data_IF_124226072528
#
_entry.id   IF_124226072528
#
_cell.length_a   1.000
_cell.length_b   1.000
_cell.length_c   1.000
_cell.angle_alpha   90.00
_cell.angle_beta   90.00
_cell.angle_gamma   90.00
#
_symmetry.space_group_name_H-M   'P 1'
#
loop_
_entity.id
_entity.type
_entity.pdbx_description
1 polymer ?
#
# COMPACT_ATOMS: atom_id res chain seq x y z
N UNK A 1 -21.61 -0.74 0.10
CA UNK A 1 -20.57 -1.18 0.24
C UNK A 1 -19.91 -0.10 0.97
N UNK A 2 -18.54 -0.60 1.71
CA UNK A 2 -17.46 0.61 2.52
C UNK A 2 -16.75 0.32 0.89
N UNK A 3 -16.21 1.20 0.94
CA UNK A 3 -15.54 1.42 -0.36
C UNK A 3 -13.71 1.64 0.56
N UNK A 4 -12.81 0.46 0.07
CA UNK A 4 -11.60 0.52 1.21
C UNK A 4 -10.63 1.63 0.64
N UNK A 5 -10.54 1.96 1.93
CA UNK A 5 -9.23 2.83 1.97
C UNK A 5 -8.31 2.88 1.11
N UNK A 6 -7.42 3.90 0.89
CA UNK A 6 -6.61 4.35 -0.40
C UNK A 6 -4.79 4.29 0.61
N UNK A 7 -3.54 4.12 0.41
CA UNK A 7 -2.53 4.43 0.42
C UNK A 7 -2.21 5.87 0.32
N UNK A 8 -2.61 6.00 -1.45
CA UNK A 8 -2.78 7.51 -1.75
C UNK A 8 -4.25 8.06 -1.98
N UNK A 9 -4.40 9.26 -2.02
CA UNK A 9 -5.41 9.90 -2.37
C UNK A 9 -5.14 11.21 -3.24
N UNK A 10 -5.11 11.58 -4.42
CA UNK A 10 -4.84 12.70 -5.20
C UNK A 10 -6.61 13.93 -5.16
N UNK A 11 -6.40 15.09 -4.80
CA UNK A 11 -7.31 15.93 -5.03
C UNK A 11 -6.81 17.19 -5.72
N UNK A 12 -7.45 17.72 -6.89
CA UNK A 12 -6.94 18.31 -7.75
C UNK A 12 -9.01 18.61 -8.28
N UNK A 13 -8.68 20.23 -8.39
CA UNK A 13 -9.62 21.37 -9.45
C UNK A 13 -9.58 21.00 -10.47
N UNK A 14 -8.26 20.68 -10.88
CA UNK A 14 -7.98 20.99 -12.33
C UNK A 14 -7.73 19.79 -13.22
N UNK A 15 -8.29 19.10 -14.04
CA UNK A 15 -8.20 18.16 -15.04
C UNK A 15 -6.63 17.60 -15.58
N UNK A 16 -6.07 18.50 -16.16
CA UNK A 16 -4.70 18.51 -17.00
C UNK A 16 -3.62 18.20 -15.66
N UNK A 17 -3.78 18.71 -14.22
CA UNK A 17 -2.23 18.48 -13.24
C UNK A 17 -2.71 16.96 -12.99
N UNK A 18 -3.87 16.10 -12.82
CA UNK A 18 -4.54 15.06 -12.86
C UNK A 18 -3.85 14.26 -14.15
N UNK A 19 -3.58 13.98 -14.95
CA UNK A 19 -3.49 13.65 -16.50
C UNK A 19 -2.10 13.48 -16.27
N UNK A 20 -1.17 14.51 -15.97
CA UNK A 20 0.10 14.90 -15.82
C UNK A 20 0.62 13.67 -14.76
N UNK A 21 0.54 14.08 -13.97
CA UNK A 21 0.72 13.23 -12.49
C UNK A 21 0.42 11.71 -12.72
N UNK A 22 -0.96 11.61 -13.02
CA UNK A 22 -1.34 9.67 -13.44
C UNK A 22 0.01 9.49 -14.39
N UNK A 23 0.04 10.13 -15.73
CA UNK A 23 0.99 9.34 -16.52
C UNK A 23 2.66 9.30 -16.08
N UNK A 24 3.12 10.46 -15.37
CA UNK A 24 4.26 10.23 -14.37
C UNK A 24 4.20 8.71 -13.50
N UNK A 25 3.30 8.90 -12.45
CA UNK A 25 3.12 8.24 -11.68
C UNK A 25 3.29 6.50 -12.35
N UNK A 26 2.39 6.14 -13.72
CA UNK A 26 2.08 4.84 -14.52
C UNK A 26 3.36 4.70 -15.32
N UNK A 27 4.40 5.68 -15.70
CA UNK A 27 5.23 5.32 -15.66
C UNK A 27 6.27 4.90 -15.32
N UNK A 28 6.36 5.84 -14.27
CA UNK A 28 7.58 5.08 -12.95
C UNK A 28 7.20 4.65 -11.92
N UNK A 29 6.15 4.42 -11.51
CA UNK A 29 5.71 3.42 -10.39
C UNK A 29 4.02 2.60 -10.28
N UNK A 30 3.65 1.80 -11.76
CA UNK A 30 2.56 1.33 -12.16
C UNK A 30 2.25 0.64 -11.34
N UNK A 31 2.57 0.10 -10.25
CA UNK A 31 2.25 -0.63 -9.12
C UNK A 31 1.65 0.19 -7.94
N UNK A 32 1.64 1.74 -8.13
CA UNK A 32 0.68 1.97 -7.15
C UNK A 32 -0.27 2.66 -7.94
N UNK A 33 -0.95 2.74 -8.88
CA UNK A 33 -2.40 3.06 -9.66
C UNK A 33 -3.47 2.08 -9.13
N UNK A 34 -3.36 0.51 -8.04
CA UNK A 34 -4.11 -0.41 -7.83
C UNK A 34 -4.22 0.52 -6.30
N UNK A 35 -4.08 1.79 -5.56
CA UNK A 35 -3.69 1.39 -4.20
C UNK A 35 -3.91 2.97 -4.36
N UNK A 36 -4.21 3.93 -5.45
CA UNK A 36 -4.71 5.16 -5.72
C UNK A 36 -5.88 5.66 -5.66
N UNK A 37 -6.84 6.80 -5.15
CA UNK A 37 -7.74 7.24 -5.44
C UNK A 37 -7.39 8.69 -6.26
N UNK A 38 -8.46 8.92 -7.32
CA UNK A 38 -8.39 10.37 -7.41
C UNK A 38 -9.72 11.29 -7.25
N UNK A 39 -9.60 12.16 -6.54
CA UNK A 39 -10.70 12.74 -6.48
C UNK A 39 -10.83 14.05 -6.91
N UNK A 40 -11.70 14.40 -7.98
CA UNK A 40 -11.76 15.51 -8.66
C UNK A 40 -12.45 16.78 -8.44
N UNK A 41 -12.16 17.53 -7.68
CA UNK A 41 -13.20 18.60 -7.69
C UNK A 41 -13.76 19.95 -8.87
N UNK A 42 -13.47 19.28 -9.68
CA UNK A 42 -14.08 20.45 -11.12
C UNK A 42 -15.45 19.94 -10.87
N UNK A 43 -16.52 20.65 -11.58
CA UNK A 43 -17.51 20.53 -12.11
C UNK A 43 -18.12 19.61 -12.76
N UNK A 44 -19.37 18.98 -13.48
CA UNK A 44 -19.60 18.58 -14.32
C UNK A 44 -19.46 19.09 -15.92
N UNK A 45 -18.35 19.00 -16.41
CA UNK A 45 -17.83 19.73 -17.83
C UNK A 45 -17.98 18.55 -19.16
N UNK A 46 -17.84 18.98 -20.43
CA UNK A 46 -17.07 18.44 -21.54
C UNK A 46 -16.26 17.65 -21.11
N UNK A 47 -14.98 18.80 -20.68
CA UNK A 47 -13.46 18.11 -20.94
C UNK A 47 -13.48 17.71 -19.41
N UNK A 48 -14.05 17.55 -18.32
CA UNK A 48 -13.95 16.57 -17.08
C UNK A 48 -14.50 14.94 -17.69
N UNK A 49 -16.07 14.94 -18.05
CA UNK A 49 -16.18 13.67 -18.72
C UNK A 49 -15.40 12.98 -19.68
N UNK A 50 -14.42 13.60 -20.37
CA UNK A 50 -14.13 13.02 -21.39
C UNK A 50 -12.48 12.96 -20.47
N UNK A 51 -11.68 13.79 -19.36
CA UNK A 51 -10.91 12.88 -19.09
C UNK A 51 -10.88 11.70 -17.75
N UNK A 52 -12.36 11.69 -16.96
CA UNK A 52 -12.49 10.91 -16.61
C UNK A 52 -12.87 9.59 -17.18
N UNK A 53 -13.27 9.56 -18.30
CA UNK A 53 -13.45 8.44 -19.39
C UNK A 53 -11.80 7.87 -19.96
N UNK A 54 -10.69 8.90 -20.30
CA UNK A 54 -9.57 8.75 -20.60
C UNK A 54 -8.96 7.93 -18.74
N UNK A 55 -9.35 8.98 -17.86
CA UNK A 55 -8.12 7.96 -16.85
C UNK A 55 -8.71 5.95 -16.95
N UNK A 56 -9.90 6.14 -16.73
CA UNK A 56 -10.93 4.74 -16.45
C UNK A 56 -10.80 4.10 -17.52
N UNK A 57 -10.42 4.15 -18.88
CA UNK A 57 -10.07 3.29 -19.98
C UNK A 57 -8.63 3.14 -20.16
N UNK A 58 -7.52 3.98 -19.87
CA UNK A 58 -5.68 3.95 -19.90
C UNK A 58 -5.52 3.02 -17.89
N UNK A 59 -6.26 3.45 -17.39
CA UNK A 59 -5.57 3.23 -16.18
C UNK A 59 -7.32 2.36 -15.32
N UNK A 60 -6.96 0.66 -16.03
CA UNK A 60 -8.53 -0.30 -15.16
C UNK A 60 -8.19 -0.52 -13.98
N UNK A 61 -7.07 -0.15 -13.06
CA UNK A 61 -7.47 -0.55 -11.67
C UNK A 61 -7.08 0.77 -10.73
N UNK A 62 -7.37 2.14 -11.42
CA UNK A 62 -7.60 3.31 -10.81
C UNK A 62 -8.92 3.22 -10.59
N UNK A 63 -9.10 4.13 -9.00
CA UNK A 63 -10.68 4.42 -8.58
C UNK A 63 -10.16 6.24 -8.62
N UNK A 64 -11.92 6.27 -8.82
CA UNK A 64 -12.25 7.97 -9.29
C UNK A 64 -13.36 8.03 -8.63
N UNK A 65 -13.38 9.39 -7.97
CA UNK A 65 -14.13 10.05 -7.51
C UNK A 65 -14.16 11.32 -8.06
N UNK A 66 -15.84 11.80 -8.72
CA UNK A 66 -16.23 12.85 -8.97
C UNK A 66 -17.22 13.68 -9.37
N UNK A 67 -17.94 14.33 -9.92
CA UNK A 67 -19.11 15.01 -10.41
C UNK A 67 -19.36 14.06 -11.52
N UNK A 68 -19.98 13.06 -11.32
CA UNK A 68 -20.31 11.96 -12.19
C UNK A 68 -21.30 11.04 -11.99
N UNK A 69 -22.05 10.52 -12.98
CA UNK A 69 -22.62 9.16 -12.68
C UNK A 69 -22.48 8.11 -13.01
N UNK A 70 -21.45 7.46 -11.82
CA UNK A 70 -20.35 6.12 -12.39
C UNK A 70 -21.47 4.74 -12.97
N UNK A 71 -20.68 4.52 -13.90
CA UNK A 71 -20.88 3.00 -14.95
C UNK A 71 -20.30 2.09 -14.26
N UNK A 72 -19.65 2.30 -13.44
CA UNK A 72 -18.74 1.37 -12.58
C UNK A 72 -18.61 1.38 -10.84
N UNK A 73 -19.24 0.98 -9.98
CA UNK A 73 -19.61 1.16 -8.82
C UNK A 73 -18.12 0.74 -8.17
N UNK A 74 -17.16 -0.23 -8.70
CA UNK A 74 -16.47 -0.51 -7.71
C UNK A 74 -15.00 0.73 -8.14
N UNK A 75 -15.00 1.35 -9.18
CA UNK A 75 -13.99 1.60 -9.37
C UNK A 75 -14.29 3.35 -9.73
N UNK A 76 -15.77 3.65 -9.56
CA UNK A 76 -16.14 5.11 -9.45
C UNK A 76 -17.08 5.56 -8.79
N UNK A 77 -16.82 6.59 -8.06
CA UNK A 77 -18.18 7.08 -6.74
C UNK A 77 -18.55 8.16 -7.19
N UNK A 78 -19.38 8.52 -7.25
CA UNK A 78 -19.95 9.73 -7.28
C UNK A 78 -19.82 10.84 -6.20
N UNK A 79 -19.15 11.82 -6.16
CA UNK A 79 -18.49 13.24 -5.24
C UNK A 79 -20.12 13.79 -4.93
N UNK A 80 -20.14 14.17 -3.86
CA UNK A 80 -21.52 14.69 -3.40
C UNK A 80 -21.56 16.04 -3.53
N UNK A 81 -22.71 16.87 -4.12
CA UNK A 81 -22.35 18.19 -4.52
C UNK A 81 -22.00 19.14 -3.39
N UNK A 82 -22.61 18.75 -2.16
CA UNK A 82 -21.77 19.49 -0.80
C UNK A 82 -20.74 19.53 -0.51
N UNK A 83 -19.93 18.43 -1.27
CA UNK A 83 -18.17 18.47 -0.86
C UNK A 83 -17.49 19.46 -2.27
N UNK A 84 -18.26 20.23 -3.21
CA UNK A 84 -17.46 21.07 -4.40
C UNK A 84 -18.16 22.42 -3.43
N UNK A 85 -19.14 22.81 -2.56
CA UNK A 85 -19.58 24.14 -2.29
C UNK A 85 -18.58 24.01 -0.66
N UNK A 86 -18.90 22.69 -0.03
CA UNK A 86 -18.19 22.96 1.94
C UNK A 86 -17.05 22.32 1.98
N UNK A 87 -15.98 23.26 2.46
CA UNK A 87 -14.78 22.35 2.78
C UNK A 87 -14.94 21.16 4.05
N UNK A 88 -15.77 21.48 4.86
CA UNK A 88 -16.15 20.29 6.05
C UNK A 88 -16.97 18.66 5.17
N UNK A 89 -17.27 19.29 4.04
CA UNK A 89 -18.13 17.96 3.46
C UNK A 89 -17.06 17.24 2.46
N UNK A 90 -16.20 18.10 1.72
CA UNK A 90 -14.79 17.26 1.17
C UNK A 90 -14.37 16.81 2.10
N UNK A 91 -13.85 17.40 3.05
CA UNK A 91 -12.93 16.80 4.23
C UNK A 91 -13.34 15.24 4.23
N UNK A 92 -15.01 15.25 4.85
CA UNK A 92 -15.37 13.75 5.07
C UNK A 92 -15.30 12.74 4.18
N UNK A 93 -15.43 13.12 2.94
CA UNK A 93 -15.33 12.06 1.68
C UNK A 93 -13.72 11.90 1.89
N UNK A 94 -12.81 12.84 1.87
CA UNK A 94 -11.05 12.18 1.86
C UNK A 94 -10.96 11.55 2.81
N UNK A 95 -11.41 11.46 4.33
CA UNK A 95 -11.24 10.70 5.35
C UNK A 95 -11.76 9.57 4.83
N UNK A 96 -13.31 9.45 4.45
CA UNK A 96 -13.47 7.79 3.96
C UNK A 96 -12.98 7.17 2.69
N UNK A 97 -11.59 7.91 2.06
CA UNK A 97 -11.28 7.50 0.88
C UNK A 97 -9.41 7.41 1.20
N UNK A 98 -9.27 7.56 2.41
CA UNK A 98 -7.49 7.97 3.19
C UNK A 98 -7.42 6.62 3.45
N UNK A 99 -6.68 6.08 3.63
CA UNK A 99 -6.15 5.27 4.56
C UNK A 99 -5.55 5.67 5.82
N UNK A 100 -5.47 5.07 7.25
CA UNK A 100 -4.59 5.83 8.24
C UNK A 100 -3.36 6.01 7.45
N UNK A 101 -2.53 6.51 7.94
CA UNK A 101 -1.52 6.88 7.63
C UNK A 101 -1.00 7.46 6.06
N UNK A 102 -2.14 7.35 5.26
CA UNK A 102 -2.17 7.45 3.84
C UNK A 102 -1.33 8.63 3.58
N UNK A 103 -1.31 8.74 2.27
CA UNK A 103 -0.35 10.11 1.72
C UNK A 103 -1.91 10.74 0.98
N UNK A 104 -2.00 12.34 0.98
CA UNK A 104 -2.67 12.83 0.23
C UNK A 104 -2.43 13.87 -0.50
N UNK A 105 -1.87 13.95 -1.79
CA UNK A 105 -1.50 14.85 -2.90
C UNK A 105 -2.84 15.76 -3.03
N UNK A 106 -2.16 17.24 -3.21
CA UNK A 106 -3.26 18.47 -3.79
C UNK A 106 -2.20 18.85 -4.40
N UNK A 107 -2.75 20.20 -5.18
CA UNK A 107 -2.14 21.18 -6.08
C UNK A 107 -0.73 20.72 -6.83
N UNK A 108 -0.21 19.82 -7.31
CA UNK A 108 0.87 19.23 -7.36
C UNK A 108 1.19 19.64 -8.80
N UNK A 109 1.31 20.65 -9.30
CA UNK A 109 1.85 21.51 -10.24
C UNK A 109 3.36 20.74 -11.10
N UNK A 110 3.54 19.83 -12.06
CA UNK A 110 4.71 19.28 -12.34
C UNK A 110 5.28 20.47 -13.74
N UNK A 111 4.29 21.43 -14.03
CA UNK A 111 5.18 22.60 -14.62
C UNK A 111 5.19 23.31 -13.83
N UNK A 112 5.84 24.03 -12.94
CA UNK A 112 6.16 25.04 -11.44
C UNK A 112 7.24 25.89 -12.07
N UNK A 113 7.48 26.92 -12.25
CA UNK A 113 8.04 28.42 -12.06
C UNK A 113 9.01 27.95 -11.08
N UNK A 114 10.01 28.63 -11.18
CA UNK A 114 12.09 28.33 -11.11
C UNK A 114 12.22 29.26 -9.57
N UNK A 115 11.81 29.03 -8.01
CA UNK A 115 12.27 30.02 -7.27
C UNK A 115 12.49 29.67 -5.68
N UNK A 116 12.48 28.44 -5.55
CA UNK A 116 12.82 27.60 -4.19
C UNK A 116 13.81 26.44 -4.41
N UNK A 117 15.01 26.88 -3.57
CA UNK A 117 15.95 25.75 -3.76
C UNK A 117 15.33 23.94 -2.92
N UNK A 118 15.82 23.30 -3.82
CA UNK A 118 14.88 21.88 -3.79
C UNK A 118 15.03 21.16 -2.76
N UNK A 119 15.53 21.73 -1.26
CA UNK A 119 14.94 21.64 -0.43
C UNK A 119 13.66 21.81 0.68
N UNK A 120 13.23 22.95 -0.01
CA UNK A 120 12.68 23.78 0.48
C UNK A 120 11.02 23.40 -0.37
N UNK A 121 10.91 22.83 -1.60
CA UNK A 121 10.08 23.36 -2.24
C UNK A 121 8.88 22.09 -2.60
N UNK A 122 8.34 21.49 -1.10
CA UNK A 122 7.25 20.69 -0.80
C UNK A 122 6.81 21.26 0.49
N UNK A 123 6.97 22.66 0.75
CA UNK A 123 6.25 23.51 1.57
C UNK A 123 5.42 24.41 1.15
N UNK A 124 3.56 23.90 1.29
CA UNK A 124 2.74 24.88 1.31
C UNK A 124 1.54 24.65 2.52
N UNK A 125 1.12 25.74 3.07
CA UNK A 125 0.35 26.00 4.40
C UNK A 125 -0.73 26.43 3.86
N UNK A 126 -2.03 25.47 4.17
CA UNK A 126 -3.60 25.77 4.18
C UNK A 126 -4.47 24.75 4.96
N UNK A 127 -4.31 23.82 3.66
CA UNK A 127 -5.21 22.48 4.15
C UNK A 127 -4.53 21.77 5.16
N UNK A 128 -3.63 21.80 5.47
CA UNK A 128 -2.83 21.11 6.25
C UNK A 128 -3.32 21.68 7.82
N UNK A 129 -2.94 22.71 8.26
CA UNK A 129 -3.78 23.96 9.18
C UNK A 129 -5.10 23.55 9.27
N UNK A 130 -5.65 24.19 8.41
CA UNK A 130 -7.34 23.68 8.04
C UNK A 130 -8.21 22.25 8.55
N UNK A 131 -7.31 21.52 7.79
CA UNK A 131 -7.46 19.50 8.37
C UNK A 131 -7.14 19.39 9.90
N UNK A 132 -6.20 20.04 10.41
CA UNK A 132 -5.75 19.76 12.09
C UNK A 132 -6.52 20.27 12.60
N UNK A 133 -6.80 21.89 12.13
CA UNK A 133 -7.32 22.90 13.20
C UNK A 133 -8.88 22.56 13.55
N UNK A 134 -9.49 21.44 13.03
CA UNK A 134 -10.78 21.71 12.96
C UNK A 134 -11.30 20.34 13.16
N UNK A 135 -10.46 19.27 14.05
CA UNK A 135 -10.35 18.54 14.52
C UNK A 135 -9.73 18.51 15.80
N UNK A 136 -10.91 18.81 17.43
CA UNK A 136 -9.94 18.51 18.34
C UNK A 136 -8.71 17.38 18.57
N UNK A 137 -7.42 17.77 19.20
CA UNK A 137 -6.24 17.87 18.84
C UNK A 137 -6.29 15.92 19.02
N UNK A 138 -7.11 14.99 19.60
CA UNK A 138 -7.28 13.83 19.31
C UNK A 138 -7.98 12.98 18.74
N UNK A 139 -8.04 14.27 17.33
CA UNK A 139 -9.53 12.92 16.02
C UNK A 139 -8.79 13.04 14.93
N UNK A 140 -7.97 14.73 14.82
CA UNK A 140 -7.40 14.41 13.39
C UNK A 140 -6.97 13.66 12.83
N UNK A 141 -6.86 13.47 11.32
CA UNK A 141 -6.61 12.11 10.77
C UNK A 141 -4.93 12.20 10.69
N UNK A 142 -4.31 10.91 10.94
CA UNK A 142 -2.60 10.77 10.94
C UNK A 142 -2.47 10.75 9.58
N UNK A 143 -2.65 11.70 8.54
CA UNK A 143 -1.97 11.51 7.15
C UNK A 143 -0.44 12.45 6.48
N UNK A 144 -0.30 11.76 5.83
CA UNK A 144 1.17 12.70 5.56
C UNK A 144 0.52 13.72 3.96
N UNK A 145 0.60 14.75 3.79
CA UNK A 145 0.17 15.54 3.08
C UNK A 145 1.61 16.19 2.24
N UNK A 146 1.07 16.21 0.68
CA UNK A 146 1.92 17.04 -0.19
C UNK A 146 1.35 18.06 -1.17
N UNK A 147 2.00 18.90 -1.22
CA UNK A 147 1.89 19.98 -1.62
C UNK A 147 2.85 20.60 -2.35
N UNK A 148 2.99 21.42 -3.94
CA UNK A 148 3.98 22.07 -4.30
C UNK A 148 3.53 23.13 -4.74
N UNK A 149 2.05 23.63 -4.49
CA UNK A 149 1.58 25.33 -4.75
C UNK A 149 2.27 26.00 -4.24
N UNK A 150 2.96 27.00 -4.61
CA UNK A 150 3.08 28.05 -3.93
C UNK A 150 2.24 29.39 -3.40
N UNK A 151 2.11 29.80 -2.61
CA UNK A 151 0.79 31.49 -2.30
C UNK A 151 1.87 32.46 -3.42
N UNK A 152 1.66 32.54 -4.69
CA UNK A 152 1.77 33.69 -5.39
C UNK A 152 0.98 35.06 -5.34
N UNK A 153 1.87 35.72 -4.17
CA UNK A 153 1.62 36.59 -3.66
C UNK A 153 2.12 38.03 -4.86
N UNK A 154 0.98 38.73 -5.75
CA UNK A 154 1.23 39.46 -6.76
C UNK A 154 2.15 40.84 -6.82
N UNK A 155 2.82 41.24 -5.36
CA UNK A 155 3.65 41.53 -5.15
C UNK A 155 5.36 41.59 -5.22
N UNK A 156 5.30 40.03 -5.36
CA UNK A 156 6.76 39.43 -5.36
C UNK A 156 7.59 39.58 -6.27
N UNK A 157 6.29 39.14 -8.03
CA UNK A 157 6.86 39.46 -9.22
C UNK A 157 7.79 40.56 -9.41
N UNK A 158 6.73 41.75 -9.17
CA UNK A 158 7.21 43.37 -9.18
C UNK A 158 8.42 43.20 -8.19
N UNK A 159 8.77 42.90 -6.94
CA UNK A 159 9.74 43.02 -5.96
C UNK A 159 11.00 42.32 -6.68
N UNK A 160 10.86 41.46 -7.35
CA UNK A 160 11.68 40.74 -8.26
C UNK A 160 12.47 41.19 -9.31
N UNK A 161 11.31 41.86 -10.38
CA UNK A 161 12.02 42.70 -11.43
C UNK A 161 13.32 44.15 -11.47
N UNK A 162 12.93 44.40 -9.34
CA UNK A 162 12.87 45.62 -8.93
C UNK A 162 14.12 45.88 -8.54
N UNK A 163 14.28 44.21 -8.14
CA UNK A 163 15.86 43.67 -7.85
C UNK A 163 16.38 42.81 -8.81
N UNK A 164 16.58 43.33 -9.75
CA UNK A 164 16.95 43.25 -11.03
C UNK A 164 17.32 42.08 -11.83
N UNK A 165 16.24 41.32 -11.09
CA UNK A 165 16.17 39.68 -11.95
C UNK A 165 14.93 39.30 -12.68
N UNK A 166 15.49 38.61 -14.03
CA UNK A 166 14.63 38.45 -15.06
C UNK A 166 13.90 36.95 -14.81
N UNK A 167 12.51 37.35 -14.88
CA UNK A 167 11.59 36.14 -14.74
C UNK A 167 11.56 35.44 -15.56
N UNK A 168 11.82 35.24 -16.95
CA UNK A 168 12.76 34.46 -18.03
C UNK A 168 13.18 33.04 -18.16
N UNK A 169 14.24 33.16 -16.78
CA UNK A 169 15.38 32.26 -16.57
C UNK A 169 14.51 30.63 -15.53
N UNK A 170 14.35 29.92 -16.67
CA UNK A 170 13.34 28.67 -16.19
C UNK A 170 13.99 27.09 -15.53
N UNK A 171 13.54 26.40 -15.00
CA UNK A 171 14.14 25.46 -15.20
C UNK A 171 13.24 24.21 -15.60
N UNK A 172 13.60 22.99 -15.80
CA UNK A 172 13.36 22.49 -16.63
C UNK A 172 11.88 21.07 -15.78
N UNK A 173 10.96 20.44 -16.56
CA UNK A 173 10.14 19.58 -16.59
C UNK A 173 10.93 18.45 -16.06
N UNK A 174 11.77 17.47 -15.97
CA UNK A 174 12.72 16.80 -15.42
C UNK A 174 13.03 16.32 -14.14
N UNK A 175 12.99 17.84 -13.38
CA UNK A 175 13.40 17.44 -11.99
C UNK A 175 12.73 17.00 -11.35
N UNK A 176 11.13 18.00 -11.55
CA UNK A 176 10.07 17.36 -10.76
C UNK A 176 9.77 16.16 -10.75
N UNK A 177 9.81 15.28 -11.35
CA UNK A 177 9.42 13.77 -11.90
C UNK A 177 10.71 12.87 -11.22
N UNK A 178 11.91 13.25 -10.90
CA UNK A 178 12.97 12.94 -10.23
C UNK A 178 12.41 12.79 -8.91
N UNK A 179 12.31 14.07 -8.55
CA UNK A 179 12.40 13.75 -7.03
C UNK A 179 10.39 13.24 -6.59
N UNK A 180 9.47 13.25 -7.08
CA UNK A 180 8.17 13.53 -6.33
C UNK A 180 7.64 11.82 -6.25
N UNK A 181 8.30 11.03 -6.83
CA UNK A 181 7.84 9.41 -7.12
C UNK A 181 8.83 8.88 -6.18
N UNK A 182 10.52 9.37 -6.06
CA UNK A 182 11.18 8.86 -5.03
C UNK A 182 10.70 9.33 -3.74
N UNK A 183 10.07 10.38 -3.55
CA UNK A 183 9.49 11.30 -2.15
C UNK A 183 8.32 10.39 -1.85
N UNK A 184 7.43 10.13 -2.26
CA UNK A 184 6.04 9.37 -2.37
C UNK A 184 6.23 7.70 -2.06
N UNK A 185 7.31 7.24 -2.95
CA UNK A 185 8.00 6.09 -2.08
C UNK A 185 8.51 5.95 -0.98
N UNK A 186 9.31 6.70 -0.56
CA UNK A 186 9.85 7.12 1.14
C UNK A 186 8.61 7.35 2.18
N UNK A 187 7.86 7.99 1.70
CA UNK A 187 6.67 8.38 2.61
C UNK A 187 5.72 6.82 3.00
N UNK A 188 5.26 5.93 1.73
CA UNK A 188 4.58 4.86 1.81
C UNK A 188 5.62 4.10 2.23
N UNK A 189 6.95 3.65 2.24
CA UNK A 189 7.65 2.72 2.86
C UNK A 189 7.49 3.20 3.94
N UNK A 190 7.79 4.25 4.70
CA UNK A 190 8.18 4.73 6.12
C UNK A 190 6.22 4.54 6.77
N UNK A 191 4.82 4.96 6.11
CA UNK A 191 3.38 4.52 6.59
C UNK A 191 3.47 3.26 6.51
N UNK A 192 3.61 2.28 5.39
CA UNK A 192 3.36 1.29 5.37
C UNK A 192 4.55 0.00 4.80
N UNK A 193 5.17 -0.34 5.89
CA UNK A 193 6.53 -0.59 5.43
C UNK A 193 6.01 -2.40 5.59
N UNK A 194 5.22 -2.62 5.68
CA UNK A 194 4.83 -4.68 5.73
C UNK A 194 3.80 -4.48 4.23
N UNK A 195 3.60 -5.69 3.29
CA UNK A 195 2.57 -6.49 2.72
C UNK A 195 1.96 -7.41 3.15
N UNK A 196 0.56 -8.10 3.08
CA UNK A 196 0.17 -8.83 2.92
C UNK A 196 -0.45 -9.62 1.62
N UNK A 197 -0.04 -10.91 1.64
CA UNK A 197 -0.04 -11.93 0.43
C UNK A 197 -0.99 -12.91 1.16
N UNK A 198 -2.48 -13.07 0.50
CA UNK A 198 -3.53 -13.85 0.28
C UNK A 198 -4.15 -14.52 0.11
N UNK A 199 -4.43 -15.72 0.44
CA UNK A 199 -5.30 -16.43 -0.51
C UNK A 199 -6.43 -16.22 -1.07
N UNK A 200 -7.02 -16.08 -2.55
CA UNK A 200 -8.01 -15.59 -3.28
C UNK A 200 -7.94 -14.00 -3.45
N UNK A 201 -6.97 -13.36 -3.14
CA UNK A 201 -6.50 -12.10 -3.84
C UNK A 201 -5.31 -12.51 -4.88
N UNK A 202 -5.41 -11.78 -5.96
CA UNK A 202 -4.10 -11.13 -6.62
C UNK A 202 -3.09 -10.86 -6.48
N UNK A 203 -3.60 -9.12 -5.73
CA UNK A 203 -2.24 -8.56 -5.65
C UNK A 203 -2.38 -8.30 -3.41
N UNK A 204 -0.80 -8.35 -3.41
CA UNK A 204 -0.36 -7.70 -1.96
C UNK A 204 -1.66 -6.42 -1.37
N UNK A 205 -1.59 -6.75 -0.01
CA UNK A 205 -2.18 -5.71 0.27
C UNK A 205 -0.65 -4.40 1.18
N UNK A 206 -0.83 -3.56 1.43
CA UNK A 206 0.09 -2.54 2.11
C UNK A 206 -0.80 -2.35 3.78
N UNK A 207 0.09 -2.66 4.39
CA UNK A 207 -0.35 -3.07 5.87
C UNK A 207 0.78 -1.86 6.43
N UNK A 208 0.22 -0.94 7.81
CA UNK A 208 1.17 -0.18 9.23
C UNK A 208 1.73 -1.51 9.64
N UNK A 209 2.83 -1.18 10.67
CA UNK A 209 3.31 -1.91 11.71
C UNK A 209 2.28 -1.97 12.76
N UNK A 210 1.41 -1.19 12.73
CA UNK A 210 0.75 -0.78 14.24
C UNK A 210 0.16 -1.92 14.50
N UNK A 211 -0.55 -2.04 15.42
CA UNK A 211 -1.00 -3.15 16.69
C UNK A 211 -2.33 -3.29 16.14
N UNK A 212 -3.15 -2.20 15.56
CA UNK A 212 -4.76 -2.39 14.77
C UNK A 212 -4.56 -3.21 13.56
N UNK A 213 -3.81 -2.66 12.98
CA UNK A 213 -3.56 -3.56 11.82
C UNK A 213 -3.32 -4.99 12.06
N UNK A 214 -2.35 -5.54 12.81
CA UNK A 214 -1.49 -6.82 13.36
C UNK A 214 -3.13 -7.52 13.44
N UNK A 215 -3.92 -6.82 14.18
CA UNK A 215 -5.36 -7.27 15.30
C UNK A 215 -6.29 -7.45 13.91
N UNK A 216 -6.34 -6.86 12.96
CA UNK A 216 -7.41 -7.13 11.98
C UNK A 216 -6.73 -8.27 11.45
N UNK A 217 -5.64 -8.33 11.13
CA UNK A 217 -5.20 -9.42 9.89
C UNK A 217 -5.25 -10.75 10.69
N UNK A 218 -5.21 -10.57 11.88
CA UNK A 218 -5.51 -11.76 12.82
C UNK A 218 -6.43 -12.13 12.94
N UNK A 219 -7.10 -11.67 13.40
CA UNK A 219 -8.80 -11.91 13.45
C UNK A 219 -9.53 -12.10 11.90
N UNK A 220 -8.89 -11.62 11.04
CA UNK A 220 -9.41 -12.03 9.63
C UNK A 220 -9.04 -13.54 9.17
N UNK A 221 -7.89 -14.03 9.36
CA UNK A 221 -7.54 -14.94 8.41
C UNK A 221 -7.25 -16.03 9.69
N UNK A 222 -7.57 -17.28 8.77
CA UNK A 222 -7.53 -18.50 9.66
C UNK A 222 -6.10 -18.64 10.28
N UNK A 223 -5.37 -18.49 9.22
CA UNK A 223 -3.53 -18.81 9.88
C UNK A 223 -3.08 -17.17 9.10
N UNK A 224 -2.13 -16.84 9.69
CA UNK A 224 -1.00 -16.00 9.10
C UNK A 224 0.68 -16.00 9.15
N UNK A 225 1.28 -15.83 8.66
CA UNK A 225 2.71 -15.75 8.90
C UNK A 225 3.26 -14.61 8.57
N UNK A 226 3.63 -14.44 9.75
CA UNK A 226 4.35 -12.89 10.15
C UNK A 226 6.20 -12.93 9.92
N UNK A 227 6.40 -12.81 9.07
CA UNK A 227 8.08 -12.39 8.85
C UNK A 227 8.44 -11.22 8.78
N UNK A 228 8.41 -10.09 9.80
CA UNK A 228 8.31 -8.74 9.61
C UNK A 228 9.59 -8.34 10.73
N UNK A 229 9.58 -9.64 11.18
CA UNK A 229 11.05 -9.44 12.01
C UNK A 229 12.38 -10.65 11.61
N UNK A 230 13.44 -9.92 11.91
CA UNK A 230 14.69 -10.47 11.18
C UNK A 230 14.87 -11.70 12.22
N UNK A 231 14.92 -12.43 11.98
CA UNK A 231 15.13 -14.12 12.44
C UNK A 231 14.26 -14.51 12.65
N UNK A 232 13.05 -14.11 12.94
CA UNK A 232 11.57 -14.45 13.56
C UNK A 232 10.53 -14.69 12.75
N UNK A 233 9.63 -16.08 13.01
CA UNK A 233 8.59 -16.20 12.01
C UNK A 233 7.31 -16.32 13.37
N UNK A 234 6.81 -15.14 12.98
CA UNK A 234 5.48 -15.67 14.11
C UNK A 234 4.56 -16.03 13.19
N UNK A 235 3.38 -17.51 14.09
CA UNK A 235 2.20 -17.48 13.50
C UNK A 235 0.78 -17.53 14.15
N UNK A 236 -0.12 -16.98 13.34
CA UNK A 236 -1.28 -16.16 13.79
C UNK A 236 -2.42 -16.79 13.41
N UNK A 237 -3.46 -15.87 14.00
CA UNK A 237 -4.75 -16.30 13.30
C UNK A 237 -5.28 -17.04 13.82
N UNK A 238 -6.83 -16.85 13.87
CA UNK A 238 -8.33 -17.53 14.65
C UNK A 238 -8.42 -18.92 14.37
N UNK A 239 -7.49 -19.93 13.27
CA UNK A 239 -7.15 -21.22 13.61
C UNK A 239 -6.09 -21.37 14.19
N UNK A 240 -5.11 -20.33 14.17
CA UNK A 240 -4.53 -21.06 15.53
C UNK A 240 -4.47 -21.08 17.05
N UNK A 241 -4.34 -22.27 17.62
CA UNK A 241 -4.14 -22.38 18.88
C UNK A 241 -3.66 -21.98 19.64
N UNK A 242 -3.78 -21.61 20.96
CA UNK A 242 -2.82 -20.43 21.65
C UNK A 242 -2.51 -19.20 21.45
N UNK A 243 -2.90 -18.44 20.36
CA UNK A 243 -2.83 -17.22 19.58
C UNK A 243 -1.49 -17.39 18.97
N UNK A 244 -0.69 -16.17 19.27
CA UNK A 244 0.66 -15.85 18.45
C UNK A 244 1.51 -17.03 19.04
N UNK A 245 2.19 -18.02 18.13
CA UNK A 245 3.33 -18.64 18.26
C UNK A 245 4.45 -18.13 17.43
N UNK A 246 5.77 -17.85 18.34
CA UNK A 246 6.62 -17.44 17.57
C UNK A 246 7.64 -18.33 17.66
N UNK A 247 8.72 -18.40 16.56
CA UNK A 247 10.03 -19.32 16.30
C UNK A 247 10.79 -18.77 15.45
N UNK A 248 12.13 -19.79 15.73
CA UNK A 248 13.21 -19.34 15.03
C UNK A 248 13.05 -19.45 13.60
N UNK A 249 13.55 -18.44 12.71
CA UNK A 249 12.98 -18.04 11.09
C UNK A 249 14.06 -19.49 10.49
N UNK A 250 14.90 -19.82 11.17
CA UNK A 250 16.01 -21.29 10.64
C UNK A 250 15.09 -22.61 11.21
N UNK A 251 13.99 -22.87 12.13
CA UNK A 251 13.80 -23.51 12.80
C UNK A 251 13.00 -24.50 11.58
N UNK A 252 13.12 -25.93 11.76
CA UNK A 252 12.24 -26.69 11.15
C UNK A 252 10.83 -26.64 11.26
N UNK A 253 10.11 -26.10 12.53
CA UNK A 253 9.23 -25.81 12.15
C UNK A 253 8.73 -24.68 11.45
N UNK A 254 9.31 -23.88 11.23
CA UNK A 254 9.24 -22.30 10.62
C UNK A 254 9.57 -22.79 8.70
N UNK A 255 10.46 -23.80 8.52
CA UNK A 255 10.39 -24.01 7.06
C UNK A 255 9.32 -24.92 6.73
N UNK A 256 8.70 -25.37 7.51
CA UNK A 256 7.45 -26.54 7.14
C UNK A 256 6.29 -25.07 6.74
N UNK A 257 5.94 -24.47 7.95
CA UNK A 257 5.02 -23.43 7.84
C UNK A 257 5.68 -22.53 6.70
N UNK A 258 6.08 -22.55 6.49
CA UNK A 258 6.73 -21.25 5.10
C UNK A 258 6.19 -21.89 3.80
N UNK A 259 6.48 -23.49 3.90
CA UNK A 259 6.16 -24.09 2.83
C UNK A 259 4.81 -24.43 2.47
N UNK A 260 4.03 -24.80 3.49
CA UNK A 260 3.01 -25.09 3.32
C UNK A 260 1.78 -23.56 3.23
N UNK A 261 1.86 -22.56 3.78
CA UNK A 261 1.53 -21.59 3.16
C UNK A 261 1.94 -21.02 2.46
N UNK A 262 3.36 -21.08 1.66
CA UNK A 262 3.52 -20.96 -0.06
C UNK A 262 2.94 -21.84 -0.92
N UNK A 263 2.74 -22.98 -0.56
CA UNK A 263 2.21 -23.62 -1.37
C UNK A 263 0.59 -23.49 -1.75
N UNK A 264 -0.07 -23.13 -0.47
CA UNK A 264 -1.39 -22.64 -0.45
C UNK A 264 -1.94 -21.27 -1.10
N UNK A 265 -0.97 -20.37 -0.72
CA UNK A 265 -0.92 -18.96 -1.65
C UNK A 265 -0.52 -19.10 -3.36
N UNK A 266 -0.04 -20.14 -3.61
CA UNK A 266 0.23 -20.60 -5.16
C UNK A 266 -0.66 -21.57 -5.35
N UNK A 267 -1.58 -22.13 -5.17
CA UNK A 267 -2.40 -22.75 -5.29
C UNK A 267 -2.06 -24.25 -5.55
N UNK A 268 -0.84 -24.88 -5.14
CA UNK A 268 -0.44 -25.99 -5.05
C UNK A 268 -0.88 -27.14 -4.16
N UNK A 269 -0.81 -28.24 -4.59
CA UNK A 269 -1.48 -29.54 -4.13
C UNK A 269 -0.97 -29.54 -2.44
N UNK A 270 0.39 -29.08 -2.15
CA UNK A 270 0.83 -29.09 -0.07
C UNK A 270 2.77 -29.71 -0.77
N UNK A 271 3.08 -29.58 0.24
CA UNK A 271 4.44 -30.17 0.51
C UNK A 271 4.47 -31.69 0.55
N UNK A 272 5.30 -32.07 -0.82
CA UNK A 272 5.72 -33.76 -0.05
C UNK A 272 6.22 -34.21 0.79
N UNK A 273 5.87 -35.25 1.46
CA UNK A 273 6.16 -35.71 2.85
C UNK A 273 7.89 -35.83 3.00
N UNK A 274 8.33 -36.44 1.52
CA UNK A 274 9.60 -36.39 0.94
C UNK A 274 10.44 -35.48 0.84
N UNK A 275 9.57 -34.42 0.60
CA UNK A 275 10.87 -32.97 0.19
C UNK A 275 10.93 -32.54 1.69
N UNK A 276 9.90 -32.57 2.90
CA UNK A 276 9.87 -32.08 4.01
C UNK A 276 10.90 -32.67 4.25
N UNK A 277 10.77 -33.67 4.65
CA UNK A 277 11.62 -34.76 5.51
C UNK A 277 13.25 -34.46 4.71
N UNK A 278 13.70 -34.40 3.42
CA UNK A 278 14.97 -34.27 2.57
C UNK A 278 14.73 -32.44 3.47
N UNK A 279 14.41 -31.65 3.58
CA UNK A 279 14.82 -30.30 3.89
C UNK A 279 14.92 -30.00 5.65
N UNK A 280 14.53 -31.06 6.53
CA UNK A 280 14.97 -30.94 7.80
C UNK A 280 15.83 -32.05 7.88
N UNK A 281 15.79 -33.06 7.54
CA UNK A 281 16.83 -34.00 8.46
C UNK A 281 18.28 -33.54 7.73
N UNK A 282 19.31 -34.35 8.61
CA UNK A 282 20.45 -34.05 8.47
C UNK A 282 20.92 -34.63 6.89
N UNK A 283 22.48 -33.93 6.26
CA UNK A 283 22.46 -34.18 5.24
C UNK A 283 22.51 -35.71 4.95
N UNK A 284 23.02 -36.82 6.05
CA UNK A 284 23.25 -38.05 5.98
C UNK A 284 22.28 -39.20 6.67
N UNK A 285 20.99 -38.49 6.39
CA UNK A 285 19.93 -39.31 7.31
C UNK A 285 19.07 -40.17 6.51
N UNK A 286 18.72 -41.30 6.53
CA UNK A 286 18.50 -42.35 5.48
C UNK A 286 17.19 -42.03 5.30
N UNK A 287 16.24 -42.89 4.41
CA UNK A 287 14.61 -42.52 3.64
C UNK A 287 13.88 -42.58 4.88
N UNK A 288 14.03 -43.60 6.07
CA UNK A 288 13.16 -43.80 6.94
C UNK A 288 13.16 -42.92 7.89
N UNK A 289 14.16 -41.88 8.22
CA UNK A 289 14.41 -41.44 9.55
C UNK A 289 14.16 -40.10 8.74
N UNK A 290 14.10 -39.36 7.46
CA UNK A 290 13.31 -38.27 7.09
C UNK A 290 11.73 -38.26 6.97
N UNK A 291 11.48 -39.40 6.71
CA UNK A 291 9.82 -39.43 7.12
C UNK A 291 9.29 -39.52 8.18
N UNK A 292 10.04 -40.08 9.21
CA UNK A 292 9.98 -39.83 10.92
C UNK A 292 9.66 -38.79 11.08
N UNK A 293 10.94 -37.96 10.72
CA UNK A 293 11.03 -36.24 11.02
C UNK A 293 10.09 -35.62 10.24
N UNK A 294 9.43 -35.79 9.32
CA UNK A 294 8.75 -35.83 8.55
C UNK A 294 7.36 -35.44 9.08
N UNK A 295 6.99 -36.42 9.60
CA UNK A 295 5.37 -36.78 10.35
C UNK A 295 5.97 -36.49 11.59
N UNK A 296 7.30 -36.36 12.46
CA UNK A 296 6.87 -35.69 13.67
C UNK A 296 6.45 -34.25 13.70
N UNK A 297 7.50 -33.44 12.63
CA UNK A 297 6.82 -31.74 12.04
C UNK A 297 5.69 -31.91 12.23
N UNK A 298 5.20 -32.07 11.67
CA UNK A 298 3.49 -32.53 10.80
C UNK A 298 2.62 -32.26 12.07
N UNK A 299 2.56 -33.22 12.88
CA UNK A 299 1.92 -33.90 13.78
C UNK A 299 1.99 -32.55 14.86
N UNK A 300 3.14 -31.78 15.10
CA UNK A 300 3.05 -30.77 15.91
C UNK A 300 2.54 -29.26 15.32
N UNK A 301 3.10 -29.79 13.74
CA UNK A 301 2.57 -28.33 13.22
C UNK A 301 0.23 -29.10 13.80
N UNK A 302 0.36 -30.04 13.47
CA UNK A 302 -1.25 -29.95 13.60
C UNK A 302 -1.87 -29.78 15.07
N UNK A 303 -0.73 -30.20 16.07
CA UNK A 303 -1.03 -29.19 16.82
C UNK A 303 -1.51 -27.52 17.48
N UNK A 304 -0.99 -27.31 16.56
CA UNK A 304 -1.20 -25.69 16.70
C UNK A 304 -2.35 -25.08 15.90
N UNK A 305 -2.66 -26.08 14.97
CA UNK A 305 -4.11 -25.65 14.67
C UNK A 305 -5.32 -25.99 14.83
N UNK A 306 -6.26 -25.12 15.47
CA UNK A 306 -7.60 -25.59 15.48
C UNK A 306 -8.27 -26.36 14.34
N UNK A 307 -8.90 -27.43 14.96
CA UNK A 307 -8.94 -28.36 14.61
C UNK A 307 -8.51 -29.95 13.62
N UNK A 308 -7.11 -29.14 14.06
CA UNK A 308 -6.07 -30.34 14.68
C UNK A 308 -5.99 -31.44 12.97
N UNK A 309 -6.04 -32.33 12.53
CA UNK A 309 -6.38 -33.42 11.85
C UNK A 309 -6.84 -32.65 10.43
N UNK A 310 -8.24 -32.31 10.37
CA UNK A 310 -9.10 -31.88 9.43
C UNK A 310 -8.60 -30.80 8.98
N UNK A 311 -7.30 -29.49 9.71
CA UNK A 311 -6.97 -28.29 9.24
C UNK A 311 -5.81 -28.54 8.49
N UNK A 312 -5.42 -29.84 8.40
CA UNK A 312 -3.81 -30.25 7.75
C UNK A 312 -4.15 -31.75 7.56
N UNK A 313 -4.55 -31.78 6.11
CA UNK A 313 -4.91 -33.11 5.30
C UNK A 313 -3.66 -33.51 4.81
N UNK A 314 -3.47 -34.80 4.48
CA UNK A 314 -2.77 -35.49 3.83
C UNK A 314 -3.50 -36.06 2.22
N UNK A 315 -3.23 -35.79 1.52
CA UNK A 315 -4.09 -35.85 0.10
C UNK A 315 -2.55 -36.10 -1.15
N UNK A 316 -2.98 -37.75 -0.90
CA UNK A 316 -1.59 -38.38 -2.42
C UNK A 316 -0.11 -38.20 -1.78
N UNK A 317 0.11 -38.44 -0.13
CA UNK A 317 1.28 -38.27 -0.36
C UNK A 317 2.05 -36.89 -0.08
N UNK A 318 0.56 -35.60 -0.11
CA UNK A 318 1.01 -34.21 0.06
C UNK A 318 0.69 -33.71 1.12
N UNK A 319 1.28 -33.17 2.22
CA UNK A 319 0.69 -32.10 3.22
C UNK A 319 0.16 -30.97 3.39
N UNK A 320 -0.72 -30.79 2.95
CA UNK A 320 -2.29 -29.70 2.81
C UNK A 320 -2.71 -28.97 3.87
N UNK A 321 -2.45 -27.70 4.17
CA UNK A 321 -3.87 -26.68 4.51
C UNK A 321 -5.06 -26.84 3.87
N UNK A 322 -6.27 -27.25 4.81
CA UNK A 322 -7.75 -27.30 4.39
C UNK A 322 -8.13 -26.04 3.28
N UNK A 323 -8.99 -26.38 2.24
CA UNK A 323 -9.05 -25.52 1.21
C UNK A 323 -10.05 -23.92 1.91
N UNK A 324 -10.89 -24.70 2.37
CA UNK A 324 -12.04 -23.46 3.37
C UNK A 324 -10.97 -22.30 4.15
N UNK A 325 -9.67 -22.59 4.32
CA UNK A 325 -8.65 -22.03 5.47
C UNK A 325 -8.26 -20.84 4.24
N UNK A 326 -8.88 -19.81 5.16
CA UNK A 326 -8.33 -18.10 5.01
C UNK A 326 -6.75 -18.52 5.11
N UNK A 327 -5.52 -17.76 4.28
CA UNK A 327 -4.33 -17.98 4.52
C UNK A 327 -3.69 -16.10 4.02
N UNK A 328 -2.64 -16.17 4.71
CA UNK A 328 -1.38 -14.99 4.72
C UNK A 328 -0.33 -15.18 4.92
N UNK A 329 0.37 -14.37 4.32
CA UNK A 329 1.76 -14.23 4.56
C UNK A 329 2.06 -12.45 4.73
N UNK A 330 2.52 -12.08 5.79
CA UNK A 330 2.84 -10.33 5.78
C UNK A 330 4.52 -10.62 5.91
N UNK A 331 5.46 -9.69 5.04
CA UNK A 331 6.45 -9.70 5.24
C UNK A 331 6.79 -7.75 4.85
N UNK A 332 7.83 -7.89 5.58
CA UNK A 332 8.44 -6.42 4.81
C UNK A 332 8.21 -6.36 3.42
N UNK A 333 7.85 -4.83 2.68
CA UNK A 333 7.47 -4.66 1.37
C UNK A 333 9.49 -4.94 0.94
N UNK A 334 9.19 -5.27 -0.40
CA UNK A 334 10.81 -4.81 -1.08
C UNK A 334 10.77 -3.34 -1.28
N UNK A 335 12.02 -2.79 -1.40
CA UNK A 335 12.33 -1.71 -1.90
C UNK A 335 11.67 -1.26 -3.56
N UNK A 336 11.07 -0.68 -3.48
CA UNK A 336 10.67 -0.25 -4.77
C UNK A 336 11.92 0.22 -5.71
N UNK A 337 11.83 0.52 -7.00
CA UNK A 337 12.56 0.68 -7.86
C UNK A 337 12.22 2.14 -8.18
N UNK A 338 13.96 2.68 -7.92
CA UNK A 338 13.84 4.26 -8.49
C UNK A 338 14.49 4.79 -6.23
N UNK A 339 14.41 3.61 -5.62
CA UNK A 339 15.59 4.01 -3.99
C UNK A 339 17.06 3.59 -4.67
N UNK A 340 17.58 4.28 -5.47
CA UNK A 340 19.20 4.06 -5.12
C UNK A 340 19.30 4.25 -3.62
N UNK A 341 20.61 3.42 -3.11
CA UNK A 341 21.29 4.38 -1.54
C UNK A 341 21.65 5.90 -2.32
N UNK A 342 21.35 6.68 -1.80
CA UNK A 342 22.29 7.87 -1.32
C UNK A 342 23.71 7.21 -1.23
N UNK A 343 24.46 7.35 -1.99
CA UNK A 343 26.40 7.41 -1.85
C UNK A 343 26.31 8.42 -0.94
N UNK A 344 26.56 8.15 0.06
CA UNK A 344 27.27 8.77 1.19
C UNK A 344 28.45 9.51 0.48
N UNK A 345 28.42 10.69 -0.10
CA UNK A 345 29.52 11.70 -0.36
C UNK A 345 30.59 11.67 1.05
N UNK A 346 31.56 10.64 0.83
CA UNK A 346 32.38 11.07 1.80
C UNK A 346 33.30 12.33 2.04
#
# INVERSE_FOLDING_TARGET
MEHPHRPVVIIEDHVDHIDELLDVLHRQWPELLPRLTVMCLDERGLDTQAALERWTSSFPELRVVASMDPSDPQRQQELPAEALQELPACARVVRGLLAPRGVLLQDIQLETLSFVPDDRCWESIDLASMVRGKYPSSRAPRCNFMSNKRVFHARFAADMEDAGFSFKDVLDKDELETTLVPRLARLLRKAFPLELERTGRARSEWLTADAEDRQRVDEELDLVLWEDRPGRLGLAGVGVDGGLVEMASDGQEALGWRALVKARLRGLPGIRTRELGEAIAPEHAERAEQLQKASNLVNRMRSRLRGGKDALLNTNGHYCLADERSVGRVRRRPRSPGSAPNASIS
#
